data_IF_302926300689
#
_entry.id   IF_302926300689
#
_cell.length_a   1.000
_cell.length_b   1.000
_cell.length_c   1.000
_cell.angle_alpha   90.00
_cell.angle_beta   90.00
_cell.angle_gamma   90.00
#
_symmetry.space_group_name_H-M   'P 1'
#
loop_
_entity.id
_entity.type
_entity.pdbx_description
1 polymer ?
#
# COMPACT_ATOMS: atom_id res chain seq x y z
N UNK A 1 3.93 12.88 9.20
CA UNK A 1 4.34 12.58 7.79
C UNK A 1 5.59 13.77 7.96
N UNK A 2 7.02 13.51 7.68
CA UNK A 2 7.64 14.35 7.93
C UNK A 2 8.57 14.37 6.26
N UNK A 3 8.68 15.31 5.73
CA UNK A 3 9.60 15.87 4.19
C UNK A 3 10.57 16.48 5.10
N UNK A 4 12.13 15.80 4.55
CA UNK A 4 13.36 16.43 4.49
C UNK A 4 13.94 16.88 3.22
N UNK A 5 14.92 17.45 3.16
CA UNK A 5 15.61 17.82 2.24
C UNK A 5 16.69 16.71 2.30
N UNK A 6 17.20 16.24 1.10
CA UNK A 6 18.82 15.32 0.79
C UNK A 6 19.58 16.76 0.16
N UNK A 7 20.58 16.72 0.97
CA UNK A 7 21.75 17.20 0.37
C UNK A 7 22.58 16.77 -0.98
N UNK A 8 23.45 17.80 -1.88
CA UNK A 8 23.63 17.02 -2.76
C UNK A 8 25.17 16.20 -2.28
N UNK A 9 25.41 15.99 -1.05
CA UNK A 9 26.29 14.76 -0.49
C UNK A 9 25.67 13.73 0.08
N UNK A 10 24.00 13.52 -0.31
CA UNK A 10 23.25 12.70 0.18
C UNK A 10 22.81 12.65 1.53
N UNK A 11 23.36 13.52 2.26
CA UNK A 11 22.73 14.26 3.83
C UNK A 11 21.11 14.43 4.06
N UNK A 12 20.53 13.99 4.78
CA UNK A 12 19.03 14.50 4.84
C UNK A 12 19.76 15.41 6.04
N UNK A 13 18.30 16.60 5.83
CA UNK A 13 18.82 17.56 7.09
C UNK A 13 17.97 17.43 8.41
N UNK A 14 18.65 17.85 9.14
CA UNK A 14 18.50 17.75 10.39
C UNK A 14 16.93 18.17 11.15
N UNK A 15 16.24 19.32 10.46
CA UNK A 15 15.03 19.77 10.53
C UNK A 15 13.94 19.00 9.12
N UNK A 16 13.09 18.73 9.32
CA UNK A 16 12.23 18.51 8.45
C UNK A 16 11.61 20.11 7.44
N UNK A 17 11.86 19.90 6.18
CA UNK A 17 10.85 20.84 5.73
C UNK A 17 9.41 20.94 5.60
N UNK A 18 8.86 20.06 5.86
CA UNK A 18 7.51 20.12 5.94
C UNK A 18 7.26 18.74 7.23
N UNK A 19 6.36 19.19 8.32
CA UNK A 19 5.78 18.26 9.27
C UNK A 19 4.43 18.56 8.87
N UNK A 20 3.65 16.98 8.58
CA UNK A 20 2.13 16.69 8.38
C UNK A 20 1.74 15.75 9.66
N UNK A 21 0.83 15.97 10.50
CA UNK A 21 -0.06 15.43 11.36
C UNK A 21 -1.16 14.67 10.30
N UNK A 22 -0.96 13.32 10.43
CA UNK A 22 -2.02 12.50 10.23
C UNK A 22 -2.62 11.84 11.60
N UNK A 23 -3.54 10.54 11.40
CA UNK A 23 -3.66 9.76 12.68
C UNK A 23 -2.89 8.71 13.02
N UNK A 24 -3.19 8.08 13.90
CA UNK A 24 -2.09 7.00 14.42
C UNK A 24 -1.78 6.03 13.41
N UNK A 25 -0.80 5.42 13.83
CA UNK A 25 0.00 4.03 12.98
C UNK A 25 -0.24 4.11 12.02
N UNK A 26 0.54 5.05 11.24
CA UNK A 26 0.74 5.55 9.89
C UNK A 26 2.07 4.02 9.53
N UNK A 27 1.84 3.55 8.36
CA UNK A 27 2.78 2.09 8.35
C UNK A 27 3.92 2.13 7.49
N UNK A 28 3.08 2.99 6.23
CA UNK A 28 4.42 3.64 4.40
C UNK A 28 3.97 4.47 4.09
N UNK A 29 4.85 4.74 3.57
CA UNK A 29 5.02 5.65 2.46
C UNK A 29 5.47 5.95 0.75
N UNK A 30 4.31 5.65 0.41
CA UNK A 30 5.21 5.60 -0.96
C UNK A 30 4.50 6.70 -2.05
N UNK A 31 5.68 7.40 -3.28
CA UNK A 31 5.13 7.93 -4.09
C UNK A 31 4.50 7.24 -5.29
N UNK A 32 3.85 7.33 -6.00
CA UNK A 32 3.20 7.25 -7.54
C UNK A 32 4.75 7.20 -8.45
N UNK A 33 4.56 6.59 -9.57
CA UNK A 33 5.72 7.01 -10.36
C UNK A 33 5.87 8.20 -11.04
N UNK A 34 4.62 9.29 -11.23
CA UNK A 34 5.36 10.24 -11.45
C UNK A 34 5.94 11.39 -10.55
N UNK A 35 6.10 10.95 -9.13
CA UNK A 35 6.23 11.92 -7.85
C UNK A 35 5.17 12.91 -7.89
N UNK A 36 4.18 12.72 -7.90
CA UNK A 36 3.04 13.88 -7.88
C UNK A 36 2.06 13.45 -7.03
N UNK A 37 2.25 12.51 -6.15
CA UNK A 37 0.95 11.73 -5.30
C UNK A 37 1.79 10.40 -4.67
N UNK A 38 1.26 10.84 -2.90
CA UNK A 38 2.14 10.22 -1.79
C UNK A 38 0.83 10.10 -1.80
N UNK A 39 1.02 8.54 -0.85
CA UNK A 39 0.28 7.43 -0.05
C UNK A 39 0.76 6.92 1.16
N UNK A 40 -0.39 7.14 2.32
CA UNK A 40 0.13 6.94 3.28
C UNK A 40 -0.57 6.17 4.12
N UNK A 41 -0.78 4.61 4.08
CA UNK A 41 -1.92 3.80 5.02
C UNK A 41 -1.37 3.82 6.43
N UNK A 42 -2.29 3.63 7.27
CA UNK A 42 -3.01 3.79 8.26
C UNK A 42 -3.64 2.32 8.83
N UNK A 43 -3.21 1.11 9.57
CA UNK A 43 -3.16 0.47 10.49
C UNK A 43 -4.48 0.56 10.88
N UNK A 44 -4.48 1.75 12.03
CA UNK A 44 -5.29 1.97 13.16
C UNK A 44 -6.56 2.83 12.64
N UNK A 45 -6.99 3.82 12.07
CA UNK A 45 -8.48 4.15 11.53
C UNK A 45 -8.75 3.52 10.18
N UNK A 46 -8.15 2.47 9.83
CA UNK A 46 -8.44 1.96 8.76
C UNK A 46 -8.34 2.56 7.19
N UNK A 47 -7.52 3.75 7.23
CA UNK A 47 -7.71 4.47 6.29
C UNK A 47 -6.32 4.79 5.43
N UNK A 48 -6.33 5.46 3.99
CA UNK A 48 -5.07 5.91 3.41
C UNK A 48 -5.32 7.05 3.14
N UNK A 49 -4.30 7.84 3.36
CA UNK A 49 -3.88 9.23 3.63
C UNK A 49 -3.43 9.16 2.16
N UNK A 50 -4.03 10.22 1.27
CA UNK A 50 -3.28 10.99 -0.15
C UNK A 50 -3.20 12.17 -0.67
N UNK A 51 -2.00 12.56 -0.65
CA UNK A 51 -1.55 13.77 -0.85
C UNK A 51 -0.99 14.22 -2.54
N UNK A 52 -0.89 15.49 -2.92
CA UNK A 52 0.11 15.72 -3.31
C UNK A 52 1.48 16.27 -3.45
N UNK A 53 2.71 16.05 -4.22
CA UNK A 53 3.70 16.70 -4.33
C UNK A 53 3.97 17.57 -4.91
N UNK A 54 4.65 18.38 -4.51
CA UNK A 54 4.69 19.92 -5.28
C UNK A 54 6.47 19.45 -5.77
N UNK A 55 7.29 19.28 -6.87
CA UNK A 55 8.30 18.86 -6.81
C UNK A 55 9.53 20.12 -6.59
N UNK A 56 8.53 21.22 -7.00
CA UNK A 56 9.80 22.63 -6.98
C UNK A 56 9.89 23.42 -5.57
N UNK A 57 8.85 23.00 -4.55
CA UNK A 57 9.11 23.14 -3.10
C UNK A 57 9.68 22.44 -2.17
N UNK A 58 9.18 20.60 -2.90
CA UNK A 58 9.67 19.89 -2.27
C UNK A 58 8.45 19.44 -0.86
N UNK A 59 7.12 19.68 -1.29
CA UNK A 59 5.81 20.13 -0.35
C UNK A 59 4.87 19.02 -0.61
N UNK A 60 4.41 18.59 0.68
CA UNK A 60 2.81 17.81 0.46
C UNK A 60 1.96 18.86 0.87
N UNK A 61 0.58 18.27 -0.30
CA UNK A 61 -0.47 19.15 -0.02
C UNK A 61 -1.75 17.98 0.57
N UNK A 62 -2.77 18.34 0.91
CA UNK A 62 -3.55 17.10 1.60
C UNK A 62 -4.13 16.96 -0.19
N UNK A 63 -5.11 16.07 -0.53
CA UNK A 63 -5.39 15.62 -2.17
C UNK A 63 -7.00 15.50 -1.09
N UNK A 64 -7.43 15.91 -2.66
CA UNK A 64 -9.21 15.72 -2.77
C UNK A 64 -10.02 14.65 -3.18
N UNK A 65 -10.16 13.66 -2.19
CA UNK A 65 -10.26 13.59 -0.82
C UNK A 65 -9.08 13.44 -0.24
N UNK A 66 -8.69 13.75 1.13
CA UNK A 66 -7.53 13.85 1.54
C UNK A 66 -7.61 11.85 2.00
N UNK A 67 -8.45 11.25 2.33
CA UNK A 67 -8.55 9.97 2.82
C UNK A 67 -9.66 8.98 2.38
N UNK A 68 -9.23 8.03 2.08
CA UNK A 68 -9.94 6.86 1.42
C UNK A 68 -10.44 5.69 2.83
N UNK A 69 -11.87 6.19 3.66
CA UNK A 69 -11.78 4.78 4.36
C UNK A 69 -12.03 3.61 3.14
N UNK A 70 -11.32 2.47 4.01
CA UNK A 70 -11.09 0.89 3.71
C UNK A 70 -11.87 0.31 4.89
N UNK A 71 -12.51 0.65 5.05
CA UNK A 71 -13.92 -0.16 6.35
C UNK A 71 -13.12 -0.88 7.46
N UNK A 72 -14.27 -1.07 8.23
CA UNK A 72 -13.28 -1.44 9.75
C UNK A 72 -12.49 -2.37 9.70
N UNK A 73 -12.05 -2.83 10.37
CA UNK A 73 -10.75 -3.93 10.89
C UNK A 73 -10.09 -4.19 9.68
N UNK A 74 -10.01 -3.52 8.26
CA UNK A 74 -8.97 -3.60 7.20
C UNK A 74 -7.68 -3.70 7.14
N UNK A 75 -6.70 -2.88 8.12
CA UNK A 75 -5.92 -1.81 8.38
C UNK A 75 -4.62 -1.70 7.28
N UNK A 76 -4.75 -1.11 5.96
CA UNK A 76 -4.20 -0.96 5.24
C UNK A 76 -2.69 -0.60 5.73
N UNK A 77 -1.58 -1.09 4.92
CA UNK A 77 -0.33 -1.73 5.91
C UNK A 77 0.49 -1.06 4.82
N UNK A 78 1.22 -1.77 3.56
CA UNK A 78 1.75 -1.34 2.63
C UNK A 78 1.10 -1.34 1.39
N UNK A 79 1.88 -0.87 -0.02
CA UNK A 79 1.29 -0.99 -0.84
C UNK A 79 2.53 -0.96 -2.19
N UNK A 80 1.57 -1.20 -3.44
CA UNK A 80 2.37 -1.85 -4.52
C UNK A 80 1.97 -1.35 -5.57
N UNK A 81 2.71 -0.19 -6.77
CA UNK A 81 2.12 -0.14 -7.96
C UNK A 81 2.44 -0.54 -8.90
N UNK A 82 1.00 -0.93 -9.49
CA UNK A 82 1.59 -1.63 -11.00
C UNK A 82 2.77 -1.34 -11.70
N UNK A 83 3.38 -2.00 -12.53
CA UNK A 83 4.39 -1.06 -12.83
C UNK A 83 3.95 -0.74 -14.22
N UNK A 84 2.85 -1.08 -15.26
CA UNK A 84 2.28 -0.72 -16.29
C UNK A 84 0.70 -0.36 -15.96
N UNK A 85 -0.33 -0.30 -15.31
CA UNK A 85 -1.65 -0.28 -14.98
C UNK A 85 -1.71 1.14 -13.88
N UNK A 86 -2.83 1.77 -14.12
CA UNK A 86 -3.74 2.37 -12.77
C UNK A 86 -3.92 1.81 -12.15
N UNK A 87 -3.13 0.72 -11.48
CA UNK A 87 -3.86 -0.28 -10.27
C UNK A 87 -2.42 0.06 -9.66
N UNK A 88 -3.11 -0.14 -7.96
CA UNK A 88 -1.99 0.07 -6.85
C UNK A 88 -3.33 -1.24 -5.79
N UNK A 89 -2.30 -1.86 -5.35
CA UNK A 89 -2.41 -2.74 -4.09
C UNK A 89 -2.26 -2.54 -3.10
N UNK A 90 -2.79 -2.44 -2.48
CA UNK A 90 -2.54 -2.83 -0.60
C UNK A 90 -2.85 -3.73 0.02
N UNK A 91 -1.96 -4.15 0.73
CA UNK A 91 -1.88 -5.19 2.11
C UNK A 91 -2.72 -4.67 3.14
N UNK A 92 -3.86 -5.77 3.52
CA UNK A 92 -4.79 -5.40 5.00
C UNK A 92 -4.04 -6.30 5.63
N UNK A 93 -3.88 -5.65 6.56
CA UNK A 93 -3.02 -6.52 7.83
C UNK A 93 -4.03 -7.06 8.77
N UNK A 94 -5.29 -6.49 9.10
CA UNK A 94 -5.82 -7.06 10.10
C UNK A 94 -6.88 -8.10 9.54
N UNK A 95 -7.18 -7.92 8.09
CA UNK A 95 -8.30 -8.51 7.61
C UNK A 95 -7.22 -9.81 6.57
N UNK A 96 -6.50 -9.75 6.38
CA UNK A 96 -5.47 -10.59 5.72
C UNK A 96 -5.92 -10.60 4.48
N UNK A 97 -5.48 -9.84 3.64
CA UNK A 97 -6.41 -9.67 2.36
C UNK A 97 -5.22 -9.01 1.51
N UNK A 98 -5.33 -8.63 0.45
CA UNK A 98 -5.16 -7.85 -0.65
C UNK A 98 -6.14 -7.15 -1.10
N UNK A 99 -6.48 -6.24 -1.23
CA UNK A 99 -6.69 -4.79 -2.03
C UNK A 99 -6.58 -4.24 -3.15
N UNK A 100 -6.93 -4.23 -3.89
CA UNK A 100 -6.65 -3.23 -5.25
C UNK A 100 -7.51 -1.95 -5.87
N UNK A 101 -7.10 -0.66 -5.87
CA UNK A 101 -7.56 0.28 -6.14
C UNK A 101 -7.03 0.55 -7.53
N UNK A 102 -8.19 1.53 -8.34
CA UNK A 102 -8.01 2.55 -9.66
C UNK A 102 -7.10 3.75 -8.96
N UNK A 103 -5.90 3.70 -9.39
CA UNK A 103 -5.75 5.73 -9.56
C UNK A 103 -6.00 5.91 -10.52
N UNK A 104 -6.32 7.41 -10.29
CA UNK A 104 -6.57 8.77 -11.37
C UNK A 104 -5.08 9.12 -11.39
N UNK A 105 -4.06 8.80 -12.41
CA UNK A 105 -3.21 9.65 -12.41
C UNK A 105 -3.39 11.57 -12.95
N UNK A 106 -4.36 11.76 -12.93
CA UNK A 106 -4.39 13.39 -13.13
C UNK A 106 -4.40 14.10 -12.31
N UNK A 107 -5.07 13.25 -10.83
CA UNK A 107 -6.13 13.65 -10.06
C UNK A 107 -5.61 13.22 -8.30
N UNK A 108 -4.67 11.92 -8.80
CA UNK A 108 -3.79 11.26 -7.69
C UNK A 108 -5.47 10.61 -6.55
N UNK A 109 -6.77 10.49 -6.91
CA UNK A 109 -7.33 9.72 -6.18
C UNK A 109 -7.65 8.53 -6.42
N UNK A 110 -7.64 7.47 -5.45
CA UNK A 110 -8.06 6.06 -5.10
C UNK A 110 -9.16 5.82 -5.32
N UNK A 111 -9.96 4.68 -6.04
CA UNK A 111 -10.81 3.93 -6.30
C UNK A 111 -11.02 3.00 -6.16
N UNK A 112 -11.50 2.25 -4.72
CA UNK A 112 -11.85 0.81 -4.89
C UNK A 112 -12.05 -0.40 -5.91
N UNK A 113 -11.71 -0.96 -6.01
CA UNK A 113 -12.06 -1.96 -6.91
C UNK A 113 -12.52 -3.46 -6.40
N UNK A 114 -11.39 -4.12 -5.82
CA UNK A 114 -11.76 -5.54 -5.06
C UNK A 114 -11.14 -5.68 -3.90
N UNK A 115 -11.45 -7.08 -3.35
CA UNK A 115 -10.57 -7.41 -2.11
C UNK A 115 -10.58 -8.69 -2.25
N UNK A 116 -9.49 -9.69 -2.36
CA UNK A 116 -8.90 -11.05 -2.04
C UNK A 116 -9.03 -11.47 -1.03
N UNK A 117 -9.45 -12.33 0.21
CA UNK A 117 -7.90 -12.80 1.18
C UNK A 117 -6.86 -13.46 0.18
N UNK A 118 -5.98 -13.59 1.41
CA UNK A 118 -4.65 -13.71 1.77
C UNK A 118 -4.32 -14.73 2.50
N UNK A 119 -5.73 -15.68 3.30
CA UNK A 119 -5.46 -16.62 3.68
C UNK A 119 -6.84 -17.55 3.90
N UNK A 120 -6.74 -19.24 3.67
CA UNK A 120 -8.06 -20.00 3.79
C UNK A 120 -8.95 -19.91 4.26
N UNK A 121 -9.92 -19.88 3.76
CA UNK A 121 -11.40 -19.09 4.11
C UNK A 121 -11.54 -19.97 5.82
N UNK A 122 -11.27 -21.39 5.83
CA UNK A 122 -11.15 -21.94 6.84
C UNK A 122 -10.34 -21.81 8.11
N UNK A 123 -9.20 -20.94 8.27
CA UNK A 123 -8.06 -20.30 8.87
C UNK A 123 -8.95 -19.71 10.34
N UNK A 124 -8.11 -20.12 11.12
CA UNK A 124 -9.23 -19.09 12.02
C UNK A 124 -8.43 -18.58 13.49
N UNK A 125 -6.96 -19.02 13.65
CA UNK A 125 -5.99 -18.78 14.20
C UNK A 125 -5.49 -17.10 13.87
N UNK A 126 -4.84 -16.53 15.06
CA UNK A 126 -4.26 -15.74 15.23
C UNK A 126 -3.49 -15.17 13.47
N UNK A 127 -3.99 -14.13 12.87
CA UNK A 127 -2.70 -13.62 11.92
C UNK A 127 -2.80 -12.39 11.71
N UNK A 128 -2.12 -12.03 10.35
CA UNK A 128 -1.76 -10.54 9.93
C UNK A 128 -0.98 -10.69 8.84
N UNK A 129 -1.54 -9.54 7.74
CA UNK A 129 -0.02 -9.34 6.71
C UNK A 129 0.67 -8.91 7.28
N UNK A 130 2.15 -9.19 6.38
CA UNK A 130 3.01 -8.38 7.14
C UNK A 130 3.95 -7.50 5.40
N UNK A 131 3.69 -8.18 4.63
CA UNK A 131 4.20 -7.30 3.44
C UNK A 131 3.66 -7.32 1.76
N UNK A 132 3.87 -6.51 1.04
CA UNK A 132 2.69 -6.87 -0.26
C UNK A 132 4.39 -6.78 -0.86
N UNK A 133 4.00 -7.53 -2.16
CA UNK A 133 5.34 -7.29 -3.13
C UNK A 133 4.81 -7.28 -4.96
N UNK A 134 4.87 -6.69 -5.91
CA UNK A 134 4.56 -7.03 -7.05
C UNK A 134 5.55 -7.62 -8.00
N UNK A 135 5.39 -8.48 -8.36
CA UNK A 135 6.59 -8.85 -9.79
C UNK A 135 7.06 -7.66 -10.43
N UNK A 136 8.49 -7.82 -10.84
CA UNK A 136 8.75 -6.61 -12.20
C UNK A 136 8.36 -7.21 -13.14
N UNK A 137 7.83 -7.80 -13.82
CA UNK A 137 6.90 -8.31 -14.91
C UNK A 137 5.30 -7.43 -15.15
N UNK A 138 5.02 -6.81 -13.73
CA UNK A 138 3.50 -6.68 -13.39
C UNK A 138 2.54 -7.75 -13.55
N UNK A 139 2.85 -9.54 -13.52
CA UNK A 139 2.23 -9.97 -13.93
C UNK A 139 1.20 -10.49 -12.53
N UNK A 140 1.91 -10.92 -11.07
CA UNK A 140 1.72 -11.16 -10.04
C UNK A 140 2.01 -10.49 -8.98
N UNK A 141 1.60 -10.54 -7.95
CA UNK A 141 1.66 -9.96 -6.80
C UNK A 141 1.75 -11.22 -5.55
N UNK A 142 2.38 -10.75 -4.37
CA UNK A 142 2.49 -11.25 -3.62
C UNK A 142 2.33 -10.79 -1.89
N UNK A 143 1.16 -11.74 -0.97
CA UNK A 143 1.33 -10.56 0.21
C UNK A 143 1.92 -11.84 1.20
N UNK A 144 2.86 -11.47 2.09
CA UNK A 144 3.46 -12.16 3.29
C UNK A 144 2.14 -12.29 4.36
N UNK A 145 2.11 -13.65 5.13
CA UNK A 145 0.60 -13.77 5.97
C UNK A 145 1.83 -14.16 7.42
N UNK A 146 1.29 -13.24 8.71
CA UNK A 146 2.29 -14.09 9.42
C UNK A 146 1.00 -15.00 10.64
N UNK A 147 1.58 -15.82 11.05
CA UNK A 147 0.28 -16.58 12.17
C UNK A 147 0.41 -17.95 10.70
N UNK A 148 -0.74 -17.42 9.91
CA UNK A 148 -0.32 -18.60 8.95
C UNK A 148 0.63 -18.76 8.01
N UNK A 149 1.78 -18.02 8.45
CA UNK A 149 3.18 -18.50 7.73
C UNK A 149 3.50 -18.71 6.22
N UNK A 150 2.69 -18.31 5.71
CA UNK A 150 3.06 -18.75 4.15
C UNK A 150 2.86 -17.14 3.35
N UNK A 151 3.31 -17.62 2.20
CA UNK A 151 3.00 -15.92 0.78
C UNK A 151 1.39 -16.59 0.01
N UNK A 152 0.81 -15.67 0.27
CA UNK A 152 0.12 -16.10 -1.01
C UNK A 152 0.08 -14.90 -2.25
N UNK A 153 0.05 -15.35 -3.41
CA UNK A 153 -0.33 -15.40 -4.35
C UNK A 153 -0.77 -15.24 -5.24
N UNK A 154 -1.06 -13.97 -6.58
CA UNK A 154 -2.24 -13.67 -7.38
C UNK A 154 -1.66 -13.17 -8.69
N UNK A 155 -2.40 -14.09 -9.75
CA UNK A 155 -2.25 -13.56 -10.96
C UNK A 155 -2.63 -12.37 -11.26
N UNK A 156 -2.24 -11.53 -12.07
CA UNK A 156 -2.76 -9.87 -12.52
C UNK A 156 -2.94 -9.97 -13.71
N UNK A 157 -4.53 -9.79 -14.29
CA UNK A 157 -4.79 -9.60 -15.48
C UNK A 157 -4.17 -8.08 -15.96
N UNK A 158 -3.67 -8.68 -17.43
CA UNK A 158 -2.76 -7.66 -18.09
C UNK A 158 -3.85 -6.47 -18.60
N UNK A 159 -4.59 -6.73 -18.71
CA UNK A 159 -6.10 -5.59 -19.55
C UNK A 159 -6.42 -4.59 -18.05
N UNK A 160 -7.09 -5.62 -17.22
CA UNK A 160 -7.83 -5.32 -16.30
C UNK A 160 -7.37 -4.77 -15.07
N UNK A 161 -6.72 -5.58 -14.50
CA UNK A 161 -5.61 -5.48 -13.40
C UNK A 161 -6.43 -6.13 -12.46
N UNK A 162 -7.18 -7.20 -12.92
CA UNK A 162 -8.43 -8.00 -11.66
C UNK A 162 -6.83 -9.13 -11.48
N UNK A 163 -7.30 -9.29 -9.64
CA UNK A 163 -6.59 -10.52 -9.57
C UNK A 163 -7.05 -12.07 -9.34
N UNK A 164 -6.22 -13.15 -9.14
CA UNK A 164 -6.99 -14.16 -9.40
C UNK A 164 -5.95 -14.69 -8.36
N UNK A 165 -6.34 -15.19 -7.38
CA UNK A 165 -5.65 -16.23 -6.33
C UNK A 165 -4.93 -17.75 -7.06
N UNK A 166 -3.51 -17.60 -6.89
CA UNK A 166 -3.05 -18.81 -6.44
C UNK A 166 -2.92 -19.61 -5.56
N UNK A 167 -3.26 -19.48 -4.56
CA UNK A 167 -3.09 -19.90 -3.21
C UNK A 167 -2.21 -19.34 -2.31
N UNK A 168 -1.78 -20.44 -1.60
CA UNK A 168 -0.43 -19.61 -0.87
C UNK A 168 0.31 -20.63 -0.30
N UNK A 169 2.15 -20.43 -0.54
CA UNK A 169 3.14 -21.50 -0.10
C UNK A 169 3.49 -21.58 1.05
N UNK A 170 3.51 -22.31 1.46
CA UNK A 170 4.09 -22.27 3.38
C UNK A 170 5.95 -22.06 3.12
N UNK A 171 5.75 -21.22 4.41
CA UNK A 171 7.00 -20.34 4.45
C UNK A 171 7.11 -21.12 5.56
N UNK A 172 8.85 -21.59 6.08
CA UNK A 172 8.93 -22.16 7.05
C UNK A 172 8.81 -20.93 8.43
N UNK A 173 8.60 -21.66 9.61
CA UNK A 173 8.35 -20.49 10.63
C UNK A 173 9.58 -20.14 11.27
N UNK A 174 10.01 -18.69 11.05
CA UNK A 174 11.33 -17.94 11.79
C UNK A 174 11.30 -18.58 13.08
N UNK A 175 12.49 -18.96 13.58
CA UNK A 175 12.98 -19.59 14.64
C UNK A 175 12.60 -18.33 15.73
#
# INVERSE_FOLDING_TARGET
VAVHQIGKDGSISEKPLQEIATDIKAHAIMMDASNRFAFVPHTGPNAIYQFRFDEKTGRLTPNVPLIVDTGANTGPRQLAFHPKLDVVFFDYEQACAIAAFNLNHKTGQLSFRERLSSVPDNFRETRSNARIEIHPSGKFVYVANRGHNSLAGYRIDSQSGNLTSLGQTPTEPTP
#
